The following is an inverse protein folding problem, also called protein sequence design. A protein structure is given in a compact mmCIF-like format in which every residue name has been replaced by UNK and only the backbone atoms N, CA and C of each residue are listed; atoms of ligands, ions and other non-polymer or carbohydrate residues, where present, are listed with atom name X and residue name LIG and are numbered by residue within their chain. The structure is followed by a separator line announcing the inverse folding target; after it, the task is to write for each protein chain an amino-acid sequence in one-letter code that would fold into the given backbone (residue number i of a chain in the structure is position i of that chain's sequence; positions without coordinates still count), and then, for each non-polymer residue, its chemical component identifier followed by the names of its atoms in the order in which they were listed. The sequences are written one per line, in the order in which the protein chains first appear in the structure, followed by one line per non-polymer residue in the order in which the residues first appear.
data_IF_308632524001
#
_entry.id   IF_308632524001
#
_cell.length_a   1.000
_cell.length_b   1.000
_cell.length_c   1.000
_cell.angle_alpha   90.00
_cell.angle_beta   90.00
_cell.angle_gamma   90.00
#
_symmetry.space_group_name_H-M   'P 1'
#
loop_
_entity.id
_entity.type
_entity.pdbx_description
1 polymer ?
#
# COMPACT_ATOMS: atom_id res chain seq x y z
N UNK A 1 -12.55 -8.15 7.94
CA UNK A 1 -12.42 -7.06 8.05
C UNK A 1 -10.99 -6.94 6.89
N UNK A 2 -10.76 -5.67 6.23
CA UNK A 2 -9.53 -5.72 5.43
C UNK A 2 -8.71 -4.28 5.29
N UNK A 3 -7.90 -4.13 5.75
CA UNK A 3 -7.32 -2.64 6.02
C UNK A 3 -5.95 -2.47 4.89
N UNK A 4 -6.34 -1.50 4.64
CA UNK A 4 -5.18 -1.09 3.16
C UNK A 4 -5.03 0.54 3.23
N UNK A 5 -3.69 0.50 2.23
CA UNK A 5 -3.47 1.72 2.01
C UNK A 5 -2.64 1.61 0.14
N UNK A 6 -2.98 2.68 -0.34
CA UNK A 6 -2.78 3.06 -1.69
C UNK A 6 -2.14 4.11 -1.81
N UNK A 7 -1.24 4.37 -2.68
CA UNK A 7 -0.81 5.68 -3.13
C UNK A 7 -1.45 6.38 -4.57
N UNK A 8 -1.64 5.87 -5.39
CA UNK A 8 -1.71 5.57 -6.64
C UNK A 8 -3.08 4.92 -7.00
N UNK A 9 -3.92 3.87 -6.72
CA UNK A 9 -4.63 3.49 -6.68
C UNK A 9 -5.00 2.12 -6.83
N UNK A 10 -3.46 1.50 -7.63
CA UNK A 10 -3.78 -0.05 -7.65
C UNK A 10 -4.18 -0.55 -6.71
N UNK A 11 -3.41 -0.61 -5.39
CA UNK A 11 -3.77 -1.40 -4.52
C UNK A 11 -5.49 -1.51 -3.71
N UNK A 12 -5.59 0.01 -3.91
CA UNK A 12 -6.91 0.27 -3.59
C UNK A 12 -8.15 -0.70 -4.70
N UNK A 13 -7.90 -0.36 -5.89
CA UNK A 13 -8.69 -0.97 -6.76
C UNK A 13 -9.05 -2.53 -6.62
N UNK A 14 -7.69 -3.57 -6.51
CA UNK A 14 -7.59 -4.72 -5.90
C UNK A 14 -7.94 -5.20 -4.50
N UNK A 15 -7.90 -4.10 -3.74
CA UNK A 15 -8.26 -4.32 -2.61
C UNK A 15 -10.21 -4.39 -2.32
N UNK A 16 -10.41 -3.26 -3.16
CA UNK A 16 -12.10 -2.99 -3.51
C UNK A 16 -12.76 -4.12 -4.64
N UNK A 17 -11.80 -4.97 -4.89
CA UNK A 17 -12.73 -6.43 -5.60
C UNK A 17 -12.37 -7.27 -4.90
N UNK A 18 -11.18 -7.99 -4.06
CA UNK A 18 -11.15 -8.62 -2.98
C UNK A 18 -12.27 -8.42 -1.66
N UNK A 19 -12.28 -7.44 -1.50
CA UNK A 19 -13.25 -6.55 -0.20
C UNK A 19 -14.60 -7.57 -0.72
N UNK A 20 -15.30 -6.87 -1.77
CA UNK A 20 -16.69 -7.02 -2.52
C UNK A 20 -16.94 -8.58 -2.57
N UNK A 21 -15.96 -9.18 -3.01
CA UNK A 21 -15.94 -10.70 -3.41
C UNK A 21 -15.91 -11.66 -2.01
N UNK A 22 -15.46 -11.55 -1.19
CA UNK A 22 -15.51 -12.21 0.15
C UNK A 22 -16.63 -11.73 0.98
N UNK A 23 -17.06 -10.36 0.87
CA UNK A 23 -18.20 -9.67 1.90
C UNK A 23 -18.05 -9.04 2.73
N UNK A 24 -16.46 -8.54 3.08
CA UNK A 24 -15.43 -7.53 4.00
C UNK A 24 -15.54 -6.78 3.78
N UNK A 25 -15.70 -5.44 4.92
CA UNK A 25 -15.48 -4.08 5.29
C UNK A 25 -14.39 -4.19 4.94
N UNK A 26 -14.19 -2.60 4.10
CA UNK A 26 -12.54 -1.86 3.28
C UNK A 26 -12.18 -1.00 4.93
N UNK A 27 -11.50 -1.25 4.98
CA UNK A 27 -10.66 0.28 5.77
C UNK A 27 -9.29 0.82 5.20
N UNK A 28 -9.33 2.21 5.47
CA UNK A 28 -8.36 2.85 4.70
C UNK A 28 -7.57 2.90 5.77
N UNK A 29 -6.24 2.59 6.12
CA UNK A 29 -5.24 2.83 6.87
C UNK A 29 -4.93 4.16 7.06
N UNK A 30 -4.41 5.48 6.32
CA UNK A 30 -4.38 7.02 6.37
C UNK A 30 -5.87 7.26 7.15
N UNK A 31 -7.25 7.58 7.05
CA UNK A 31 -8.32 7.80 7.81
C UNK A 31 -8.39 6.88 8.98
N UNK A 32 -7.93 6.01 9.38
CA UNK A 32 -8.08 5.08 10.60
C UNK A 32 -6.77 5.86 11.63
N UNK A 33 -5.63 6.21 10.59
CA UNK A 33 -4.40 7.34 11.82
C UNK A 33 -4.57 8.28 12.06
N UNK A 34 -5.32 9.37 11.15
CA UNK A 34 -6.20 10.15 11.43
C UNK A 34 -6.94 10.37 12.38
N UNK A 35 -8.09 9.40 12.46
CA UNK A 35 -9.04 9.30 13.48
C UNK A 35 -8.62 9.08 15.30
N UNK A 36 -7.28 8.50 15.18
CA UNK A 36 -6.96 7.30 16.36
C UNK A 36 -7.26 6.41 16.27
N UNK A 37 -8.28 5.52 15.09
CA UNK A 37 -8.89 4.69 15.23
C UNK A 37 -8.19 3.54 15.01
N UNK A 38 -7.43 3.00 16.08
CA UNK A 38 -6.31 1.57 16.49
C UNK A 38 -7.37 0.40 16.94
N UNK A 39 -8.22 -0.06 17.60
CA UNK A 39 -8.96 -0.14 18.57
C UNK A 39 -9.71 -1.19 17.99
N UNK A 40 -9.70 -2.28 17.19
CA UNK A 40 -11.17 -3.56 16.75
C UNK A 40 -11.35 -4.76 17.51
N UNK A 41 -12.51 -4.96 17.69
CA UNK A 41 -13.64 -6.05 18.16
C UNK A 41 -13.84 -6.74 17.00
N UNK A 42 -13.21 -8.06 17.20
CA UNK A 42 -13.03 -9.25 16.18
C UNK A 42 -14.63 -9.93 16.79
N UNK A 43 -15.11 -9.98 15.13
CA UNK A 43 -16.13 -10.53 15.63
C UNK A 43 -15.87 -12.40 15.44
N UNK A 44 -16.86 -13.43 15.77
CA UNK A 44 -16.37 -15.03 15.87
C UNK A 44 -16.11 -15.19 14.18
N UNK A 45 -15.12 -15.56 13.60
CA UNK A 45 -15.08 -16.28 12.45
C UNK A 45 -14.15 -14.91 11.23
N UNK A 46 -13.78 -13.76 11.99
CA UNK A 46 -13.65 -12.82 11.38
C UNK A 46 -12.10 -13.25 10.22
N UNK A 47 -11.86 -12.53 9.36
CA UNK A 47 -11.08 -13.11 8.56
C UNK A 47 -10.39 -11.12 8.62
N UNK A 48 -9.11 -11.50 8.81
CA UNK A 48 -8.25 -10.13 8.81
C UNK A 48 -6.99 -9.84 7.58
N UNK A 49 -7.39 -9.26 6.54
CA UNK A 49 -6.92 -8.88 5.40
C UNK A 49 -5.93 -7.96 5.73
N UNK A 50 -4.55 -7.64 4.92
CA UNK A 50 -4.42 -6.75 4.79
C UNK A 50 -3.72 -6.05 3.23
N UNK A 51 -4.11 -5.43 2.36
CA UNK A 51 -3.29 -4.83 1.18
C UNK A 51 -2.47 -3.84 1.11
N UNK A 52 -1.04 -3.43 0.40
CA UNK A 52 -0.84 -2.35 0.17
C UNK A 52 0.52 -2.43 -1.11
N UNK A 53 0.90 -1.64 -1.13
CA UNK A 53 1.73 -1.52 -2.08
C UNK A 53 3.02 -1.64 -1.60
N UNK A 54 4.44 -2.48 -2.47
CA UNK A 54 5.52 -2.65 -2.45
C UNK A 54 6.41 -1.14 -2.69
N UNK A 55 7.32 -0.93 -1.16
CA UNK A 55 7.60 0.21 -1.62
C UNK A 55 9.22 0.46 -1.44
N UNK A 56 9.91 0.07 -2.01
CA UNK A 56 11.57 -0.37 -2.03
C UNK A 56 11.54 -1.31 -1.93
N UNK A 57 11.26 -2.52 -2.08
CA UNK A 57 10.92 -3.71 -1.61
C UNK A 57 10.66 -4.07 -0.24
N UNK A 58 9.76 -3.37 0.64
CA UNK A 58 9.60 -3.52 1.69
C UNK A 58 8.03 -3.16 1.93
N UNK A 59 7.11 -3.42 3.20
CA UNK A 59 5.70 -2.50 3.42
C UNK A 59 5.82 -0.81 3.36
N UNK A 60 5.57 -0.45 3.39
CA UNK A 60 5.21 1.18 3.09
C UNK A 60 5.29 1.55 4.54
N UNK A 61 5.91 2.70 5.08
CA UNK A 61 6.23 3.13 6.22
C UNK A 61 4.94 3.21 7.31
N UNK A 62 4.26 3.88 6.31
CA UNK A 62 2.52 3.89 7.10
C UNK A 62 1.64 2.68 7.90
N UNK A 63 1.90 1.67 6.62
CA UNK A 63 1.41 0.42 6.94
C UNK A 63 2.05 -0.32 8.28
N UNK A 64 3.64 -0.14 8.48
CA UNK A 64 4.49 -0.48 9.31
C UNK A 64 4.03 -0.09 10.72
N UNK A 65 3.78 1.51 10.80
CA UNK A 65 3.48 2.47 11.67
C UNK A 65 2.30 1.65 12.53
N UNK A 66 1.41 1.64 11.02
CA UNK A 66 -0.50 0.96 11.94
C UNK A 66 -0.09 0.08 12.25
N UNK A 67 0.51 -0.72 11.90
CA UNK A 67 0.54 -2.74 12.11
C UNK A 67 0.96 -2.32 13.61
N UNK A 68 1.85 -1.42 14.36
CA UNK A 68 2.57 -1.44 15.54
C UNK A 68 1.73 -0.99 16.28
N UNK A 69 0.89 0.02 16.34
CA UNK A 69 0.21 0.29 17.21
C UNK A 69 -1.62 0.02 17.11
N UNK A 70 -1.89 -1.33 16.00
CA UNK A 70 -3.18 -1.60 15.91
C UNK A 70 -3.32 -2.70 17.00
N UNK A 71 -4.25 -2.36 17.56
CA UNK A 71 -4.73 -3.01 18.77
C UNK A 71 -6.06 -4.24 18.39
N UNK A 72 -5.90 -5.32 18.63
CA UNK A 72 -7.35 -6.47 17.89
C UNK A 72 -7.27 -7.31 18.89
N UNK A 73 -8.43 -7.58 19.64
CA UNK A 73 -9.25 -8.14 20.40
C UNK A 73 -10.82 -8.89 19.99
N UNK A 74 -10.81 -9.74 21.33
CA UNK A 74 -12.38 -10.61 21.17
C UNK A 74 -13.01 -10.30 22.10
N UNK A 75 -14.66 -9.56 22.14
CA UNK A 75 -15.42 -9.36 23.26
C UNK A 75 -15.39 -9.96 24.07
N UNK A 76 -14.88 -11.48 24.12
CA UNK A 76 -15.37 -12.38 25.30
C UNK A 76 -13.85 -13.43 25.31
N UNK A 77 -13.49 -13.49 26.87
CA UNK A 77 -12.19 -14.29 26.61
C UNK A 77 -12.60 -15.85 27.44
N UNK A 78 -13.08 -16.40 25.89
CA UNK A 78 -13.17 -17.56 25.79
C UNK A 78 -11.94 -18.49 25.14
N UNK A 79 -11.39 -19.50 25.75
CA UNK A 79 -9.94 -20.02 25.63
C UNK A 79 -9.81 -20.92 24.57
N UNK A 80 -10.83 -21.69 23.73
CA UNK A 80 -10.95 -22.47 22.90
C UNK A 80 -10.98 -22.17 21.14
N UNK A 81 -10.57 -20.89 21.10
CA UNK A 81 -10.83 -20.70 19.67
C UNK A 81 -9.79 -20.32 18.65
N UNK A 82 -9.70 -20.96 17.41
CA UNK A 82 -8.67 -21.00 16.68
C UNK A 82 -8.37 -19.38 16.36
N UNK A 83 -7.03 -19.14 16.25
CA UNK A 83 -6.30 -18.09 15.85
C UNK A 83 -7.53 -17.15 14.44
N UNK A 84 -7.61 -15.73 14.68
CA UNK A 84 -8.07 -15.63 13.12
C UNK A 84 -7.62 -15.45 12.45
N UNK A 85 -8.34 -16.15 10.77
CA UNK A 85 -8.01 -16.63 9.67
C UNK A 85 -7.17 -15.12 8.88
N UNK A 86 -5.73 -14.92 9.14
CA UNK A 86 -4.94 -13.92 8.48
C UNK A 86 -4.03 -13.60 7.23
N UNK A 87 -4.67 -13.31 6.57
CA UNK A 87 -4.10 -13.07 4.60
C UNK A 87 -3.28 -11.06 4.74
N UNK A 88 -2.82 -11.11 3.49
CA UNK A 88 -1.85 -10.33 3.06
C UNK A 88 -1.67 -9.98 1.80
N UNK A 89 -2.03 -9.01 1.16
CA UNK A 89 -1.71 -8.71 -0.13
C UNK A 89 -0.74 -7.41 -0.85
N UNK A 90 0.59 -7.60 -1.24
CA UNK A 90 1.20 -6.06 -1.54
C UNK A 90 1.05 -6.19 -3.05
N UNK A 91 0.73 -5.17 -3.77
CA UNK A 91 1.15 -4.51 -5.67
C UNK A 91 2.52 -4.33 -5.57
N UNK A 92 3.29 -4.61 -6.84
CA UNK A 92 4.15 -4.23 -7.05
C UNK A 92 4.32 -3.63 -8.35
N UNK A 93 5.35 -2.94 -8.92
CA UNK A 93 5.70 -3.12 -10.50
C UNK A 93 5.98 -4.18 -11.13
N UNK A 94 7.11 -4.95 -10.48
CA UNK A 94 7.84 -5.73 -11.13
C UNK A 94 8.06 -6.99 -10.04
N UNK A 95 8.40 -6.66 -8.94
CA UNK A 95 9.21 -7.63 -7.64
C UNK A 95 8.57 -6.93 -6.21
N UNK A 96 8.06 -7.64 -5.28
CA UNK A 96 8.39 -7.55 -3.78
C UNK A 96 9.27 -7.80 -3.39
N UNK A 97 10.22 -8.69 -3.71
CA UNK A 97 11.43 -8.80 -2.95
C UNK A 97 11.04 -10.14 -1.44
N UNK A 98 11.53 -9.29 -0.23
CA UNK A 98 10.87 -10.08 1.00
C UNK A 98 9.72 -9.17 1.74
N UNK A 99 9.37 -8.12 1.38
CA UNK A 99 8.26 -7.34 1.60
C UNK A 99 7.56 -7.91 2.42
N UNK A 100 6.90 -9.15 2.09
CA UNK A 100 5.88 -9.95 3.21
C UNK A 100 6.41 -10.58 3.87
N UNK A 101 7.67 -10.92 3.95
CA UNK A 101 8.61 -11.63 4.76
C UNK A 101 8.54 -10.17 6.49
N UNK A 102 8.98 -9.33 5.95
CA UNK A 102 9.48 -8.39 6.55
C UNK A 102 7.83 -7.80 7.29
N UNK A 103 6.77 -7.93 6.76
CA UNK A 103 5.59 -7.74 6.88
C UNK A 103 5.11 -8.47 8.26
N UNK A 104 5.03 -9.74 7.75
CA UNK A 104 4.55 -10.97 8.91
C UNK A 104 5.87 -10.61 10.54
N UNK A 105 6.72 -9.98 9.92
CA UNK A 105 7.20 -10.03 11.37
C UNK A 105 6.87 -8.86 12.19
N UNK A 106 6.87 -7.82 11.46
CA UNK A 106 5.75 -6.96 12.07
C UNK A 106 4.57 -7.17 12.66
N UNK A 107 3.78 -7.96 11.96
CA UNK A 107 2.00 -9.02 12.68
C UNK A 107 2.43 -9.38 13.37
N UNK A 108 3.18 -10.00 14.16
CA UNK A 108 3.48 -11.28 15.59
C UNK A 108 3.86 -10.08 16.45
N UNK A 109 4.16 -8.86 15.90
CA UNK A 109 4.21 -7.92 17.41
C UNK A 109 2.95 -7.79 18.19
N UNK A 110 1.66 -8.46 17.27
CA UNK A 110 0.49 -8.28 17.95
C UNK A 110 -0.59 -9.67 18.40
N UNK A 111 -0.46 -9.46 19.63
CA UNK A 111 -0.52 -10.36 20.28
C UNK A 111 -2.25 -10.50 20.92
N UNK A 112 -3.01 -11.41 20.40
CA UNK A 112 -4.46 -11.56 20.61
C UNK A 112 -5.29 -12.04 22.19
N UNK A 113 -5.35 -11.42 23.10
CA UNK A 113 -6.35 -12.19 24.14
C UNK A 113 -6.56 -13.26 24.53
N UNK A 114 -6.04 -13.94 24.92
CA UNK A 114 -6.47 -15.57 24.87
C UNK A 114 -5.64 -16.69 24.52
N UNK A 115 -4.61 -16.07 23.56
CA UNK A 115 -3.78 -16.69 22.59
C UNK A 115 -2.88 -16.53 23.02
N UNK A 116 -1.50 -17.61 22.89
CA UNK A 116 -0.03 -17.84 23.30
C UNK A 116 0.94 -17.43 21.59
N UNK A 117 0.19 -17.21 20.54
CA UNK A 117 1.03 -17.27 19.18
C UNK A 117 0.51 -16.32 18.93
N UNK A 118 1.72 -15.07 18.38
CA UNK A 118 1.28 -13.99 17.65
C UNK A 118 0.12 -14.32 16.26
N UNK A 119 -0.24 -12.73 15.73
CA UNK A 119 -0.75 -12.77 14.83
C UNK A 119 -0.09 -12.80 13.04
N UNK A 120 -0.49 -13.65 12.71
CA UNK A 120 0.40 -14.00 11.25
C UNK A 120 -0.21 -14.21 10.24
N UNK A 121 -0.07 -14.09 8.70
CA UNK A 121 -0.48 -13.94 7.74
C UNK A 121 -0.30 -15.07 7.30
N UNK A 122 -1.00 -15.94 6.80
CA UNK A 122 -1.04 -17.55 6.39
C UNK A 122 -0.97 -17.53 5.33
N UNK A 123 -1.91 -16.51 4.51
CA UNK A 123 -1.85 -16.39 2.91
C UNK A 123 -1.30 -15.26 2.43
N UNK A 124 -0.34 -15.30 1.41
CA UNK A 124 0.27 -14.07 1.36
C UNK A 124 0.33 -14.33 -0.42
N UNK A 125 0.15 -13.02 -0.72
CA UNK A 125 0.17 -12.65 -2.22
C UNK A 125 0.90 -11.54 -2.73
N UNK A 126 1.02 -11.55 -3.76
CA UNK A 126 1.44 -10.54 -4.41
C UNK A 126 0.64 -10.83 -6.24
N UNK A 127 0.87 -9.52 -6.37
CA UNK A 127 -0.20 -8.98 -7.95
C UNK A 127 0.80 -7.77 -8.44
N UNK A 128 1.27 -8.21 -9.70
CA UNK A 128 2.11 -7.30 -10.15
C UNK A 128 1.43 -6.13 -11.28
N UNK A 129 1.36 -4.89 -10.74
CA UNK A 129 0.21 -3.51 -11.30
C UNK A 129 1.69 -2.67 -11.60
N UNK A 130 0.28 -1.85 -12.94
CA UNK A 130 1.51 -0.59 -13.57
C UNK A 130 2.03 0.30 -12.62
N UNK A 131 3.57 0.39 -12.85
CA UNK A 131 4.46 1.48 -12.29
C UNK A 131 4.06 3.23 -12.20
N UNK A 132 4.30 2.99 -10.73
CA UNK A 132 3.90 4.43 -10.70
C UNK A 132 5.42 5.06 -9.87
N UNK A 133 6.68 4.49 -9.68
CA UNK A 133 7.52 5.11 -8.94
C UNK A 133 8.40 5.15 -10.15
N UNK A 134 8.63 6.69 -9.71
CA UNK A 134 9.55 7.26 -11.59
C UNK A 134 10.54 8.56 -10.79
N UNK A 135 11.07 8.23 -9.42
CA UNK A 135 11.90 9.42 -8.61
C UNK A 135 13.55 8.86 -8.70
N UNK A 136 13.57 7.87 -9.70
CA UNK A 136 14.67 7.67 -10.07
C UNK A 136 15.18 7.66 -11.70
N UNK A 137 16.57 7.99 -12.23
CA UNK A 137 16.52 8.23 -13.59
C UNK A 137 16.17 7.06 -14.44
N UNK A 138 16.34 6.06 -13.72
CA UNK A 138 15.95 4.53 -14.82
C UNK A 138 14.61 4.20 -14.48
N UNK A 139 13.94 4.47 -13.70
CA UNK A 139 12.39 4.70 -13.28
C UNK A 139 11.53 5.35 -14.42
N UNK A 140 10.38 4.57 -14.75
CA UNK A 140 9.59 5.47 -15.62
C UNK A 140 8.15 4.60 -15.12
N UNK A 141 6.82 5.30 -15.92
CA UNK A 141 5.61 4.79 -15.84
C UNK A 141 5.67 3.69 -17.02
N UNK A 142 4.58 2.67 -16.71
CA UNK A 142 4.73 1.73 -18.02
C UNK A 142 4.22 2.25 -19.05
N UNK A 143 4.15 1.65 -20.31
CA UNK A 143 3.38 1.60 -21.49
C UNK A 143 1.90 1.57 -21.26
N UNK A 144 1.12 2.41 -22.53
CA UNK A 144 -0.23 1.77 -22.35
C UNK A 144 -0.55 0.57 -22.52
N UNK A 145 -0.07 -0.12 -23.64
CA UNK A 145 0.05 -1.61 -23.52
C UNK A 145 0.02 -2.28 -22.66
N UNK A 146 1.42 -2.35 -21.69
CA UNK A 146 2.19 -2.83 -20.41
C UNK A 146 1.13 -2.73 -19.23
N UNK A 147 0.53 -1.42 -19.15
CA UNK A 147 -0.40 -0.89 -18.04
C UNK A 147 -1.59 -2.00 -18.49
N UNK A 148 -2.47 -1.89 -19.63
CA UNK A 148 -3.37 -2.83 -20.26
C UNK A 148 -3.39 -4.40 -19.75
N UNK A 149 -2.19 -4.36 -20.16
CA UNK A 149 -1.70 -6.24 -19.76
C UNK A 149 -1.66 -6.42 -18.19
N UNK A 150 -0.84 -5.89 -17.49
CA UNK A 150 -0.94 -5.99 -16.02
C UNK A 150 -2.07 -6.00 -15.69
N UNK A 151 -2.47 -5.04 -15.96
CA UNK A 151 -4.10 -4.68 -15.18
C UNK A 151 -4.63 -5.65 -15.44
N UNK A 152 -4.87 -6.55 -16.62
CA UNK A 152 -5.58 -7.97 -17.64
C UNK A 152 -5.58 -9.05 -16.87
N UNK A 153 -4.00 -9.16 -16.09
CA UNK A 153 -3.71 -10.37 -15.34
C UNK A 153 -4.07 -10.17 -14.22
N UNK A 154 -4.04 -8.48 -13.45
CA UNK A 154 -4.36 -8.91 -12.03
C UNK A 154 -5.87 -9.10 -11.98
N UNK A 155 -7.12 -8.90 -13.23
CA UNK A 155 -8.17 -9.39 -13.19
C UNK A 155 -8.67 -10.68 -13.00
N UNK A 156 -7.88 -11.72 -13.75
CA UNK A 156 -7.79 -13.17 -13.62
C UNK A 156 -7.08 -13.65 -12.09
N UNK A 157 -6.17 -12.71 -11.61
CA UNK A 157 -5.92 -13.54 -10.39
C UNK A 157 -6.72 -13.07 -9.22
N UNK A 158 -7.65 -11.84 -9.29
CA UNK A 158 -8.60 -11.76 -8.16
C UNK A 158 -9.45 -13.03 -7.73
N UNK A 159 -10.36 -13.63 -8.67
CA UNK A 159 -10.96 -14.34 -8.01
C UNK A 159 -10.64 -15.76 -7.95
N UNK A 160 -9.06 -15.86 -7.97
CA UNK A 160 -8.22 -17.14 -7.30
C UNK A 160 -8.20 -16.73 -5.73
N UNK A 161 -7.36 -15.28 -5.84
CA UNK A 161 -6.99 -15.02 -4.88
C UNK A 161 -8.29 -15.28 -3.68
N UNK A 162 -9.59 -14.53 -4.20
CA UNK A 162 -10.91 -14.65 -3.33
C UNK A 162 -11.52 -15.90 -2.67
N UNK A 163 -11.23 -16.74 -3.51
CA UNK A 163 -11.63 -17.90 -3.37
C UNK A 163 -10.59 -18.89 -2.51
N UNK A 164 -9.14 -18.82 -1.95
CA UNK A 164 -8.49 -19.02 -1.23
C UNK A 164 -8.54 -18.26 0.13
N UNK A 165 -9.22 -17.09 0.23
CA UNK A 165 -9.38 -16.07 1.27
C UNK A 165 -10.80 -16.98 1.60
N UNK A 166 -11.52 -16.94 0.95
CA UNK A 166 -13.20 -17.51 1.36
C UNK A 166 -12.78 -18.84 2.02
N UNK A 167 -12.22 -19.69 1.53
CA UNK A 167 -12.12 -21.11 2.22
C UNK A 167 -10.67 -21.37 3.29
N UNK A 168 -10.33 -20.29 3.99
CA UNK A 168 -9.28 -19.98 4.69
C UNK A 168 -8.02 -21.18 4.54
N UNK A 169 -7.50 -21.16 3.20
CA UNK A 169 -6.92 -22.01 2.48
C UNK A 169 -5.16 -21.20 3.62
N UNK A 170 -4.67 -22.25 4.35
CA UNK A 170 -2.98 -21.90 5.40
C UNK A 170 -2.30 -22.38 3.83
N UNK A 171 -1.31 -21.59 5.10
CA UNK A 171 0.23 -21.64 4.25
C UNK A 171 0.31 -21.77 2.64
N UNK A 172 -0.28 -20.70 2.12
CA UNK A 172 0.19 -19.95 0.51
C UNK A 172 0.84 -18.73 0.65
N UNK A 173 1.53 -19.32 -0.21
CA UNK A 173 2.62 -17.74 -0.53
C UNK A 173 2.59 -17.95 -2.16
N UNK A 174 1.64 -17.23 -2.72
CA UNK A 174 1.58 -17.01 -4.32
C UNK A 174 2.33 -15.23 -4.59
N UNK A 175 3.80 -15.83 -4.78
CA UNK A 175 4.80 -14.38 -4.25
C UNK A 175 5.66 -14.04 -5.38
N UNK A 176 5.88 -12.67 -5.65
CA UNK A 176 6.61 -12.46 -6.96
C UNK A 176 7.68 -12.04 -6.21
N UNK A 177 9.24 -12.74 -5.99
CA UNK A 177 10.11 -12.33 -5.04
C UNK A 177 11.11 -11.40 -5.68
N UNK A 178 11.55 -11.76 -7.28
CA UNK A 178 12.16 -11.96 -7.96
C UNK A 178 14.22 -12.34 -7.74
N UNK A 179 14.98 -12.10 -8.20
CA UNK A 179 16.28 -12.95 -8.37
C UNK A 179 17.08 -13.20 -7.17
N UNK A 180 16.98 -11.52 -6.78
CA UNK A 180 17.62 -11.62 -5.44
C UNK A 180 17.20 -10.75 -4.14
N UNK A 181 15.86 -11.58 -3.78
CA UNK A 181 14.82 -10.87 -2.59
C UNK A 181 15.75 -9.99 -1.39
N UNK A 182 16.48 -11.03 -0.85
CA UNK A 182 17.06 -10.16 0.35
C UNK A 182 17.83 -9.16 0.36
N UNK A 183 18.96 -9.20 -0.88
CA UNK A 183 19.83 -8.09 -1.54
C UNK A 183 18.93 -6.67 -1.62
N UNK A 184 17.30 -6.70 -2.44
CA UNK A 184 16.86 -5.82 -2.40
C UNK A 184 16.19 -5.34 -1.17
N UNK A 185 15.71 -6.80 -0.43
CA UNK A 185 15.05 -5.40 0.57
C UNK A 185 15.79 -5.44 1.68
N UNK A 186 16.76 -6.29 2.00
CA UNK A 186 17.57 -5.73 3.12
C UNK A 186 18.76 -4.92 3.02
N UNK A 187 19.16 -4.85 1.89
CA UNK A 187 20.63 -3.43 1.49
C UNK A 187 19.81 -2.28 0.71
N UNK A 188 19.54 -2.95 -0.38
CA UNK A 188 19.29 -1.67 -1.06
C UNK A 188 17.64 -1.09 -0.87
N UNK A 189 16.52 -2.01 -0.38
CA UNK A 189 15.41 -1.33 -0.15
C UNK A 189 15.29 -0.91 1.46
N UNK A 190 16.46 -1.02 2.34
CA UNK A 190 16.80 -0.49 3.95
C UNK A 190 17.77 0.87 3.42
N UNK A 191 18.68 1.10 2.29
CA UNK A 191 18.73 2.06 2.39
C UNK A 191 17.76 3.17 1.47
N UNK A 192 17.31 2.52 0.68
CA UNK A 192 15.75 3.71 -0.15
C UNK A 192 15.12 4.38 1.30
N UNK A 193 14.85 3.30 2.08
CA UNK A 193 13.45 3.80 3.04
C UNK A 193 14.06 4.48 4.23
N UNK A 194 15.05 4.55 4.26
CA UNK A 194 15.37 5.66 5.62
C UNK A 194 16.32 6.97 5.15
N UNK A 195 16.88 6.74 3.41
CA UNK A 195 17.49 7.79 3.45
C UNK A 195 16.94 8.38 2.31
N UNK A 196 16.27 7.87 1.53
CA UNK A 196 15.39 8.38 -0.04
C UNK A 196 13.88 8.34 0.01
N UNK A 197 13.40 8.25 0.75
CA UNK A 197 12.07 8.19 0.97
C UNK A 197 12.05 9.71 1.84
N UNK A 198 12.00 11.17 1.39
CA UNK A 198 11.88 12.53 1.83
C UNK A 198 11.12 13.41 0.65
N UNK A 199 10.67 14.20 1.29
CA UNK A 199 9.63 15.65 1.03
C UNK A 199 10.69 16.35 0.48
N UNK A 200 11.72 16.78 0.53
CA UNK A 200 12.71 17.93 0.35
C UNK A 200 12.81 18.02 -0.91
N UNK A 201 13.15 17.09 -1.55
CA UNK A 201 13.07 17.19 -3.29
C UNK A 201 11.43 17.60 -4.11
N UNK A 202 10.64 17.92 -3.56
CA UNK A 202 9.15 17.40 -3.99
C UNK A 202 9.22 19.78 -3.71
N UNK A 203 9.19 19.77 -5.48
CA UNK A 203 8.62 21.20 -5.73
C UNK A 203 7.15 21.57 -6.50
N UNK A 204 6.76 22.82 -6.69
CA UNK A 204 5.97 23.26 -6.92
C UNK A 204 5.89 24.21 -8.50
N UNK A 205 6.09 24.01 -9.49
CA UNK A 205 5.52 25.39 -10.57
C UNK A 205 4.53 26.01 -10.60
N UNK A 206 4.73 27.08 -9.90
CA UNK A 206 3.73 27.94 -9.65
C UNK A 206 3.33 29.03 -10.65
N UNK A 207 3.93 28.73 -11.66
CA UNK A 207 3.19 29.18 -12.80
C UNK A 207 2.34 28.16 -13.47
N UNK A 208 2.25 26.69 -13.85
CA UNK A 208 1.66 26.13 -13.88
C UNK A 208 0.33 25.68 -12.74
N UNK A 209 0.65 26.01 -11.48
CA UNK A 209 -0.51 25.55 -10.47
C UNK A 209 -1.66 26.46 -10.58
N UNK A 210 -2.76 25.67 -10.46
CA UNK A 210 -4.22 26.03 -10.78
C UNK A 210 -4.77 26.16 -9.06
N UNK A 211 -4.12 26.21 -8.40
CA UNK A 211 -4.50 26.35 -6.61
C UNK A 211 -5.88 25.27 -6.56
N UNK A 212 -5.52 23.92 -7.37
CA UNK A 212 -7.25 23.23 -6.88
C UNK A 212 -7.03 22.62 -5.51
N UNK A 213 -5.55 22.76 -4.70
CA UNK A 213 -6.05 21.66 -3.65
C UNK A 213 -5.62 20.48 -3.72
N UNK A 214 -5.66 19.61 -4.88
CA UNK A 214 -5.91 17.80 -4.98
C UNK A 214 -4.61 17.42 -4.48
N UNK A 215 -3.46 17.88 -4.51
CA UNK A 215 -2.12 17.36 -3.71
C UNK A 215 -2.85 17.26 -2.53
N UNK A 216 -3.07 18.14 -1.97
CA UNK A 216 -3.55 18.31 -0.36
C UNK A 216 -4.32 17.08 0.06
N UNK A 217 -5.71 16.98 -0.57
CA UNK A 217 -6.53 15.98 -0.47
C UNK A 217 -6.04 14.86 -0.51
N UNK A 218 -5.17 14.45 -1.55
CA UNK A 218 -4.74 12.97 -1.69
C UNK A 218 -3.26 12.89 -0.78
N UNK A 219 -2.69 13.68 0.26
CA UNK A 219 -2.11 13.34 0.71
C UNK A 219 -2.41 12.13 1.89
N UNK A 220 -1.73 11.53 1.83
CA UNK A 220 -2.40 9.92 3.03
C UNK A 220 -1.92 10.53 4.44
N UNK A 221 -0.77 11.16 4.65
CA UNK A 221 -0.21 11.21 5.98
C UNK A 221 -0.21 12.99 6.27
N UNK A 222 -1.28 13.88 5.22
CA UNK A 222 -1.23 15.19 5.50
C UNK A 222 0.08 15.76 5.63
N UNK A 223 1.14 15.42 5.06
CA UNK A 223 2.30 16.22 4.95
C UNK A 223 2.25 17.48 3.86
N UNK A 224 1.34 18.39 3.62
CA UNK A 224 0.97 18.95 2.10
C UNK A 224 -0.13 20.46 2.72
N UNK A 225 -0.04 21.37 3.02
CA UNK A 225 -0.54 22.59 3.28
C UNK A 225 -0.70 23.68 2.58
N UNK A 226 -1.64 24.74 2.23
CA UNK A 226 -1.51 25.70 1.03
C UNK A 226 -1.54 24.99 -0.05
N UNK A 227 -2.76 25.94 -1.01
CA UNK A 227 -2.41 26.24 -2.21
C UNK A 227 -1.52 27.67 -3.09
N UNK A 228 -0.61 27.57 -3.27
CA UNK A 228 0.33 26.40 -4.06
C UNK A 228 0.56 25.13 -2.83
N UNK A 229 0.79 24.46 -3.09
CA UNK A 229 1.39 23.60 -1.84
C UNK A 229 3.02 23.88 -1.44
N UNK A 230 2.48 23.27 -0.09
CA UNK A 230 4.22 23.98 0.88
C UNK A 230 4.10 22.17 1.69
N UNK A 231 5.40 21.46 1.76
CA UNK A 231 5.31 20.64 2.70
C UNK A 231 5.79 20.58 3.69
N UNK A 232 5.41 19.84 5.01
CA UNK A 232 5.92 20.66 6.18
C UNK A 232 6.68 20.06 6.66
N UNK A 233 8.35 18.74 5.75
CA UNK A 233 9.14 18.44 6.30
C UNK A 233 9.09 17.68 8.10
N UNK A 234 8.01 17.35 7.74
CA UNK A 234 7.72 16.62 8.98
C UNK A 234 8.35 14.91 9.41
N UNK A 235 9.17 14.60 8.56
CA UNK A 235 9.44 13.24 8.21
C UNK A 235 8.39 12.39 7.91
N UNK A 236 6.93 12.55 7.81
CA UNK A 236 5.27 11.02 7.18
C UNK A 236 5.75 11.11 6.67
N UNK A 237 6.19 11.91 4.95
CA UNK A 237 6.16 11.55 3.46
C UNK A 237 6.42 9.99 3.58
N UNK A 238 6.05 8.93 2.98
CA UNK A 238 5.69 8.11 2.46
C UNK A 238 6.47 7.48 1.33
N UNK A 239 6.45 8.79 0.37
CA UNK A 239 6.98 9.12 -1.01
C UNK A 239 6.36 8.37 -1.71
N UNK A 240 4.81 8.41 -1.74
CA UNK A 240 3.90 7.34 -2.35
C UNK A 240 3.43 8.50 -4.09
N UNK A 241 4.25 9.32 -3.90
CA UNK A 241 4.11 10.06 -5.42
C UNK A 241 2.32 10.72 -5.19
N UNK A 242 1.63 10.21 -4.43
CA UNK A 242 0.13 11.21 -4.88
C UNK A 242 0.18 12.53 -5.36
N UNK A 243 0.27 12.78 -4.10
CA UNK A 243 0.63 14.53 -5.12
C UNK A 243 1.10 14.68 -6.62
N UNK A 244 2.09 14.03 -6.92
CA UNK A 244 2.54 14.05 -8.37
C UNK A 244 1.55 13.86 -9.18
N UNK A 245 0.79 12.18 -9.13
CA UNK A 245 0.73 12.00 -10.26
C UNK A 245 -0.69 12.64 -10.36
N UNK A 246 -1.73 12.94 -9.15
CA UNK A 246 -2.98 13.10 -9.06
C UNK A 246 -2.75 14.68 -9.74
N UNK A 247 -1.85 15.15 -9.94
CA UNK A 247 -1.30 16.89 -9.80
C UNK A 247 -2.09 16.92 -11.69
N UNK A 248 -3.23 17.78 -11.65
CA UNK A 248 -4.07 17.55 -13.32
C UNK A 248 -3.26 18.71 -14.20
N UNK A 249 -2.48 19.28 -13.66
CA UNK A 249 -1.83 20.39 -14.66
C UNK A 249 0.19 20.01 -14.40
N UNK A 250 0.18 19.05 -14.02
CA UNK A 250 1.80 18.31 -13.84
C UNK A 250 2.83 19.34 -12.82
N UNK A 251 2.21 20.64 -12.20
CA UNK A 251 2.53 21.45 -11.63
C UNK A 251 3.93 20.90 -10.41
N UNK A 252 3.63 19.53 -10.22
CA UNK A 252 4.41 19.17 -9.03
C UNK A 252 5.49 18.07 -9.21
N UNK A 253 6.67 18.45 -9.00
CA UNK A 253 8.20 18.18 -9.65
C UNK A 253 8.85 17.02 -8.47
N UNK A 254 9.48 16.01 -8.34
CA UNK A 254 10.62 15.48 -7.54
C UNK A 254 11.88 15.67 -7.81
N UNK A 255 12.79 17.04 -7.59
CA UNK A 255 13.56 17.21 -8.11
C UNK A 255 13.80 17.62 -9.55
N UNK A 256 14.74 17.52 -10.33
CA UNK A 256 15.06 17.56 -11.94
C UNK A 256 14.22 16.17 -12.66
N UNK A 257 14.58 15.16 -12.28
CA UNK A 257 14.37 14.05 -12.84
C UNK A 257 12.56 13.87 -13.16
N UNK A 258 11.54 14.44 -12.72
CA UNK A 258 10.41 14.00 -12.63
C UNK A 258 9.38 15.16 -13.86
N UNK A 259 10.18 15.97 -14.14
CA UNK A 259 9.88 16.87 -15.20
C UNK A 259 9.81 16.76 -16.48
N UNK A 260 10.42 15.76 -17.26
CA UNK A 260 9.65 14.66 -18.22
C UNK A 260 9.32 13.26 -18.01
N UNK A 261 8.53 13.04 -16.69
CA UNK A 261 8.16 11.74 -16.79
C UNK A 261 6.81 11.96 -16.96
N UNK A 262 5.57 10.81 -17.10
CA UNK A 262 4.58 10.87 -17.16
C UNK A 262 4.07 10.46 -15.65
N UNK A 263 2.28 10.88 -15.50
CA UNK A 263 2.15 10.50 -14.50
C UNK A 263 1.23 9.27 -14.72
N UNK A 264 1.01 8.73 -13.39
CA UNK A 264 -0.10 7.29 -13.96
C UNK A 264 -0.85 7.46 -12.21
N UNK A 265 -2.20 7.40 -12.40
CA UNK A 265 -3.09 6.81 -11.14
C UNK A 265 -4.12 5.61 -12.16
N UNK A 266 -4.01 5.05 -11.16
CA UNK A 266 -5.51 3.88 -11.66
C UNK A 266 -6.68 4.45 -12.56
N UNK A 267 -7.16 4.29 -13.77
CA UNK A 267 -8.27 4.90 -13.76
C UNK A 267 -7.82 5.91 -14.78
N UNK A 268 -6.95 6.58 -14.90
CA UNK A 268 -6.31 8.02 -15.19
C UNK A 268 -6.78 8.41 -16.56
N UNK A 269 -6.53 7.36 -17.41
CA UNK A 269 -7.16 7.56 -19.02
C UNK A 269 -8.78 7.60 -19.18
N UNK A 270 -9.51 6.68 -18.09
CA UNK A 270 -10.70 6.83 -18.75
C UNK A 270 -11.39 8.13 -17.46
N UNK A 271 -10.76 8.94 -16.60
CA UNK A 271 -10.52 9.89 -16.13
C UNK A 271 -10.58 11.66 -17.20
N UNK A 272 -9.81 10.79 -18.06
CA UNK A 272 -9.61 12.06 -19.32
C UNK A 272 -10.46 12.43 -20.23
N UNK A 273 -11.44 11.16 -20.99
CA UNK A 273 -11.86 10.70 -21.56
C UNK A 273 -13.45 11.41 -20.94
#
# INVERSE_FOLDING_TARGET
MVFYFSGTGNTRWIAEQIAKAIGEQLLYIPDLMRNSQYEFSLSENERIGFCFPTHGWQPPRIVREFVRILKLSYPTTTTDREMPYCWALTTCGDDMGEGMTIFNKELRRIVLNGYSSPLQAEALFSVIMPESYVCLPFMKTDTEEKEAMKIDIAKHQIPHIAQVIQTRMRGIMELDKGPTPRLYSYVIGHYFNHHMITDHKFTVDTGKCIKCGKCVKVCPVDNIKNTPPEWLHNGRCTCCLACYHYCPVHAINYGSITRKRDQYYFNRREDRR
#
